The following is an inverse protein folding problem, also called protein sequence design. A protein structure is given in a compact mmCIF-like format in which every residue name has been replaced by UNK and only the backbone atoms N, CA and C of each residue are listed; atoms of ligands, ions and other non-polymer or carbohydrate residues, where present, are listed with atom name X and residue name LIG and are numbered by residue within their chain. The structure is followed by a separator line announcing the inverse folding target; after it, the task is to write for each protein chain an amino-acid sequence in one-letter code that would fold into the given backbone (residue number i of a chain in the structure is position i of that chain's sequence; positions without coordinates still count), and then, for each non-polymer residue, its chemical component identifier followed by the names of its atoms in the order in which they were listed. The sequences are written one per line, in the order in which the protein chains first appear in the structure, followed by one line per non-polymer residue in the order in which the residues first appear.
data_IF_096465145779
#
_entry.id   IF_096465145779
#
_cell.length_a   1.000
_cell.length_b   1.000
_cell.length_c   1.000
_cell.angle_alpha   90.00
_cell.angle_beta   90.00
_cell.angle_gamma   90.00
#
_symmetry.space_group_name_H-M   'P 1'
#
loop_
_entity.id
_entity.type
_entity.pdbx_description
1 polymer ?
#
# COMPACT_ATOMS: atom_id res chain seq x y z
N UNK A 1 9.86 7.63 -17.28
CA UNK A 1 8.38 6.59 -16.36
C UNK A 1 7.94 7.20 -15.28
N UNK A 2 6.72 7.37 -14.85
CA UNK A 2 6.42 7.72 -13.30
C UNK A 2 6.99 6.86 -12.41
N UNK A 3 7.76 7.11 -11.32
CA UNK A 3 8.32 6.77 -10.10
C UNK A 3 7.52 5.88 -9.52
N UNK A 4 8.17 4.63 -9.36
CA UNK A 4 6.93 3.56 -8.83
C UNK A 4 7.22 3.62 -6.98
N UNK A 5 8.52 3.91 -6.52
CA UNK A 5 8.49 4.39 -5.13
C UNK A 5 7.31 5.35 -4.77
N UNK A 6 7.33 6.25 -5.63
CA UNK A 6 6.66 7.34 -5.33
C UNK A 6 5.05 7.10 -5.03
N UNK A 7 4.92 5.93 -6.49
CA UNK A 7 3.67 5.47 -6.60
C UNK A 7 3.07 4.40 -5.13
N UNK A 8 4.13 3.68 -5.22
CA UNK A 8 3.77 2.42 -3.64
C UNK A 8 3.79 2.96 -2.42
N UNK A 9 4.40 4.45 -2.03
CA UNK A 9 4.54 5.42 -1.22
C UNK A 9 3.12 5.65 -0.75
N UNK A 10 2.39 6.58 -1.53
CA UNK A 10 1.35 7.44 -1.85
C UNK A 10 0.07 6.39 -1.87
N UNK A 11 0.57 5.02 -2.28
CA UNK A 11 -0.62 4.09 -2.46
C UNK A 11 -1.01 3.78 -1.14
N UNK A 12 0.24 3.21 -0.31
CA UNK A 12 0.34 2.35 1.00
C UNK A 12 -0.20 3.93 2.33
N UNK A 13 -0.17 4.84 2.01
CA UNK A 13 0.22 5.71 3.04
C UNK A 13 -1.61 6.26 2.79
N UNK A 14 -2.02 6.42 1.59
CA UNK A 14 -3.28 7.24 1.51
C UNK A 14 -4.42 5.89 1.64
N UNK A 15 -4.24 4.67 1.64
CA UNK A 15 -4.86 3.55 2.31
C UNK A 15 -5.47 3.47 3.55
N UNK A 16 -3.65 3.96 3.74
CA UNK A 16 -3.85 3.59 5.85
C UNK A 16 -4.37 4.16 6.51
N UNK A 17 -4.35 5.97 5.86
CA UNK A 17 -5.14 6.53 6.40
C UNK A 17 -6.53 6.78 6.11
N UNK A 18 -6.85 5.99 4.97
CA UNK A 18 -8.34 5.89 4.42
C UNK A 18 -9.13 4.75 5.57
N UNK A 19 -7.93 4.22 5.72
CA UNK A 19 -8.48 3.04 6.53
C UNK A 19 -8.92 3.32 8.37
N UNK A 20 -7.68 4.02 8.42
CA UNK A 20 -7.73 4.80 9.94
C UNK A 20 -9.14 5.53 10.19
N UNK A 21 -9.49 6.57 9.51
CA UNK A 21 -10.49 7.20 9.76
C UNK A 21 -11.80 6.81 9.32
N UNK A 22 -12.09 5.30 8.62
CA UNK A 22 -12.81 4.58 8.72
C UNK A 22 -13.50 3.50 9.54
N UNK A 23 -11.98 3.21 10.31
CA UNK A 23 -12.07 2.42 11.69
C UNK A 23 -12.49 3.38 12.88
N UNK A 24 -11.79 4.40 12.87
CA UNK A 24 -11.89 5.24 14.00
C UNK A 24 -12.14 6.60 14.08
N UNK A 25 -13.31 6.87 13.02
CA UNK A 25 -14.07 8.08 12.30
C UNK A 25 -12.65 9.12 11.93
N UNK A 26 -13.37 10.71 11.67
CA UNK A 26 -12.40 11.32 11.13
C UNK A 26 -12.71 12.59 12.97
N UNK A 27 -11.43 12.79 13.05
CA UNK A 27 -11.03 13.22 14.50
C UNK A 27 -9.62 13.76 14.49
N UNK A 28 -8.98 14.58 15.62
CA UNK A 28 -7.90 15.60 15.67
C UNK A 28 -6.68 14.57 15.75
N UNK A 29 -6.92 13.04 16.43
CA UNK A 29 -5.85 11.84 16.29
C UNK A 29 -5.85 11.49 14.74
N UNK A 30 -6.53 11.04 14.26
CA UNK A 30 -6.65 10.27 13.06
C UNK A 30 -6.10 11.43 11.50
N UNK A 31 -6.75 13.05 11.76
CA UNK A 31 -6.31 14.05 11.05
C UNK A 31 -4.68 14.01 11.65
N UNK A 32 -4.06 14.42 12.32
CA UNK A 32 -2.67 14.37 13.11
C UNK A 32 -1.60 13.14 12.11
N UNK A 33 -2.38 11.86 12.74
CA UNK A 33 -1.61 10.99 12.10
C UNK A 33 -1.75 10.76 10.22
N UNK A 34 -2.46 11.32 10.16
CA UNK A 34 -2.83 11.31 8.45
C UNK A 34 -1.81 12.29 7.89
N UNK A 35 -1.85 13.32 8.75
CA UNK A 35 -0.62 14.48 8.28
C UNK A 35 0.60 14.39 8.52
N UNK A 36 0.82 13.55 9.22
CA UNK A 36 2.62 13.19 9.56
C UNK A 36 2.41 11.91 8.47
N UNK A 37 1.93 10.73 8.47
CA UNK A 37 1.80 9.88 7.36
C UNK A 37 2.08 10.79 5.99
N UNK A 38 1.55 11.62 5.46
CA UNK A 38 1.27 12.28 4.00
C UNK A 38 3.05 13.19 4.00
N UNK A 39 3.13 13.29 5.52
CA UNK A 39 4.99 14.16 5.61
C UNK A 39 5.64 13.15 5.29
N UNK A 40 6.17 12.03 5.98
CA UNK A 40 6.80 10.75 5.91
C UNK A 40 6.39 10.17 4.53
N UNK A 41 5.57 10.40 3.91
CA UNK A 41 5.52 9.91 2.74
C UNK A 41 6.03 10.73 1.04
N UNK A 42 5.99 11.94 1.49
CA UNK A 42 6.64 12.97 0.81
C UNK A 42 8.19 13.76 1.33
N UNK A 43 8.63 12.94 2.25
CA UNK A 43 10.37 12.75 2.44
C UNK A 43 10.59 11.60 2.21
N UNK A 44 10.27 10.53 1.95
CA UNK A 44 10.99 9.31 1.24
C UNK A 44 10.63 9.34 -0.21
N UNK A 45 9.69 10.19 -0.88
CA UNK A 45 9.42 10.22 -1.69
C UNK A 45 10.24 11.52 -2.35
N UNK A 46 10.42 12.45 -2.09
CA UNK A 46 11.90 13.47 -1.96
C UNK A 46 13.13 12.68 -1.96
N UNK A 47 13.50 11.79 -1.24
CA UNK A 47 14.52 10.78 -1.19
C UNK A 47 14.99 10.89 -2.62
N UNK A 48 13.73 10.02 -3.81
CA UNK A 48 14.05 9.81 -5.10
C UNK A 48 14.86 11.31 -5.69
N UNK A 49 14.23 12.49 -5.34
CA UNK A 49 14.80 13.57 -6.61
C UNK A 49 16.04 14.00 -6.03
N UNK A 50 16.30 13.69 -4.70
CA UNK A 50 18.19 13.97 -3.91
C UNK A 50 18.98 13.34 -4.33
N UNK A 51 18.71 11.73 -4.39
CA UNK A 51 19.80 10.93 -5.02
C UNK A 51 19.58 10.77 -6.58
N UNK A 52 18.93 11.75 -7.02
CA UNK A 52 19.40 12.06 -8.41
C UNK A 52 18.66 10.88 -9.48
N UNK A 53 17.70 9.99 -8.83
CA UNK A 53 17.03 8.66 -9.19
C UNK A 53 15.77 9.18 -10.33
N UNK A 54 14.94 10.61 -9.87
CA UNK A 54 13.86 11.09 -10.70
C UNK A 54 13.77 12.45 -11.01
N UNK A 55 13.08 12.80 -11.44
CA UNK A 55 12.51 14.23 -11.55
C UNK A 55 11.39 14.53 -10.88
N UNK A 56 11.20 15.80 -10.53
CA UNK A 56 9.90 16.62 -9.45
C UNK A 56 8.67 15.93 -10.59
N UNK A 57 8.62 16.02 -11.54
CA UNK A 57 7.61 15.81 -12.18
C UNK A 57 7.20 13.81 -12.02
N UNK A 58 7.97 13.47 -12.41
CA UNK A 58 7.99 11.78 -12.35
C UNK A 58 7.63 11.23 -10.60
N UNK A 59 7.85 11.59 -9.59
CA UNK A 59 7.53 11.92 -8.05
C UNK A 59 6.07 12.11 -8.33
N UNK A 60 6.11 13.25 -8.88
CA UNK A 60 4.60 13.92 -8.86
C UNK A 60 3.47 13.19 -9.25
N UNK A 61 3.81 12.91 -10.53
CA UNK A 61 2.87 11.72 -11.15
C UNK A 61 2.52 10.76 -11.01
N UNK A 62 4.36 10.13 -10.55
CA UNK A 62 3.70 8.80 -9.30
C UNK A 62 2.98 8.96 -7.91
N UNK A 63 3.21 10.14 -7.01
CA UNK A 63 2.40 10.36 -5.93
C UNK A 63 0.72 10.00 -6.76
N UNK A 64 0.53 11.27 -7.24
CA UNK A 64 -0.95 11.57 -7.97
C UNK A 64 -1.44 10.04 -8.37
N UNK A 65 -0.93 9.04 -9.45
CA UNK A 65 -1.75 7.84 -9.77
C UNK A 65 -1.65 6.96 -8.37
N UNK A 66 -0.27 6.66 -7.59
CA UNK A 66 -0.65 6.19 -6.02
C UNK A 66 -1.85 6.40 -5.20
N UNK A 67 -2.01 7.69 -5.14
CA UNK A 67 -2.89 8.11 -4.62
C UNK A 67 -4.25 7.79 -5.40
N UNK A 68 -4.51 7.84 -6.66
CA UNK A 68 -6.04 7.56 -6.77
C UNK A 68 -6.11 5.74 -7.15
N UNK A 69 -5.30 5.43 -7.20
CA UNK A 69 -5.31 3.72 -7.08
C UNK A 69 -5.58 3.18 -5.89
N UNK A 70 -5.04 3.78 -4.29
CA UNK A 70 -4.95 3.61 -3.69
C UNK A 70 -7.00 4.19 -3.42
N UNK A 71 -7.40 5.35 -3.78
CA UNK A 71 -8.86 5.23 -3.54
C UNK A 71 -9.54 4.56 -4.24
N UNK A 72 -9.33 4.43 -5.40
CA UNK A 72 -10.55 3.18 -6.28
C UNK A 72 -10.20 1.67 -5.78
N UNK A 73 -9.20 1.18 -5.18
CA UNK A 73 -9.01 0.28 -4.48
C UNK A 73 -9.92 0.04 -3.12
N UNK A 74 -9.65 0.87 -2.40
CA UNK A 74 -10.04 1.10 -0.89
C UNK A 74 -11.68 1.08 -0.96
N UNK A 75 -11.99 1.67 -2.30
CA UNK A 75 -13.38 1.79 -2.85
C UNK A 75 -14.10 0.56 -3.03
N UNK A 76 -13.84 0.17 -3.94
CA UNK A 76 -13.82 -1.09 -4.31
C UNK A 76 -14.02 -2.13 -3.89
N UNK A 77 -12.91 -2.35 -2.62
CA UNK A 77 -13.72 -3.13 -1.01
C UNK A 77 -14.86 -3.07 -0.66
N UNK A 78 -15.50 -1.65 -0.51
CA UNK A 78 -16.65 -1.81 0.26
C UNK A 78 -17.57 -1.91 -0.67
N UNK A 79 -17.71 -1.60 -2.08
CA UNK A 79 -18.66 -1.46 -3.10
C UNK A 79 -18.73 -2.90 -3.34
N UNK A 80 -18.00 -3.55 -3.40
CA UNK A 80 -18.12 -4.77 -4.24
C UNK A 80 -17.73 -6.23 -3.65
N UNK A 81 -16.19 -5.99 -3.52
CA UNK A 81 -15.81 -6.92 -2.70
C UNK A 81 -16.19 -7.51 -1.51
N UNK A 82 -16.78 -6.34 -0.67
CA UNK A 82 -17.45 -7.24 1.05
C UNK A 82 -18.74 -7.47 0.54
N UNK A 83 -19.24 -7.07 -0.19
CA UNK A 83 -20.55 -7.73 -0.21
C UNK A 83 -21.10 -8.46 -1.06
N UNK A 84 -20.02 -9.52 -2.15
CA UNK A 84 -19.51 -10.34 -2.64
C UNK A 84 -18.94 -11.58 -1.63
N UNK A 85 -18.04 -11.16 -0.69
CA UNK A 85 -17.95 -11.90 0.28
C UNK A 85 -18.60 -12.36 1.55
N UNK A 86 -19.58 -11.25 2.02
CA UNK A 86 -20.54 -11.47 2.95
C UNK A 86 -21.47 -12.69 2.28
N UNK A 87 -22.05 -12.53 0.57
CA UNK A 87 -22.66 -13.41 0.57
C UNK A 87 -22.49 -14.41 -0.14
N UNK A 88 -21.49 -14.78 -0.32
CA UNK A 88 -20.92 -15.77 -1.22
C UNK A 88 -20.11 -16.34 -0.67
N UNK A 89 -20.29 -17.52 -0.02
CA UNK A 89 -19.27 -18.69 0.83
C UNK A 89 -18.21 -18.94 -0.34
N UNK A 90 -18.29 -19.66 -1.51
CA UNK A 90 -17.31 -19.51 -2.20
C UNK A 90 -16.42 -18.15 -2.80
N UNK A 91 -16.87 -17.42 -2.90
CA UNK A 91 -16.08 -15.63 -2.75
C UNK A 91 -15.23 -15.93 -1.50
N UNK A 92 -15.53 -16.10 -0.16
CA UNK A 92 -14.64 -16.00 0.94
C UNK A 92 -13.47 -17.25 0.67
N UNK A 93 -14.03 -18.15 0.80
CA UNK A 93 -12.85 -19.17 0.39
C UNK A 93 -11.94 -18.95 -0.50
N UNK A 94 -12.07 -18.87 -1.50
CA UNK A 94 -11.30 -18.70 -2.15
C UNK A 94 -10.03 -16.72 -1.91
N UNK A 95 -11.00 -16.08 -1.45
CA UNK A 95 -10.03 -15.12 -1.00
C UNK A 95 -9.42 -15.41 0.35
N UNK A 96 -9.80 -15.96 1.10
CA UNK A 96 -9.16 -16.62 1.90
C UNK A 96 -7.83 -17.32 1.56
N UNK A 97 -8.50 -18.53 1.05
CA UNK A 97 -6.95 -19.40 0.64
C UNK A 97 -6.23 -18.95 0.19
N UNK A 98 -6.33 -17.82 -1.36
CA UNK A 98 -5.64 -16.48 -1.85
C UNK A 98 -4.68 -15.64 -1.09
N UNK A 99 -5.43 -15.50 -0.08
CA UNK A 99 -4.65 -14.68 1.19
C UNK A 99 -3.15 -15.60 2.03
N UNK A 100 -3.67 -16.39 2.57
CA UNK A 100 -2.98 -17.72 2.87
C UNK A 100 -2.01 -17.87 1.90
N UNK A 101 -2.06 -18.53 0.79
CA UNK A 101 -1.54 -19.06 0.11
C UNK A 101 -0.32 -17.93 -0.70
N UNK A 102 -0.39 -17.00 -0.80
CA UNK A 102 0.50 -15.61 -0.69
C UNK A 102 1.67 -15.27 -0.18
N UNK A 103 0.97 -15.33 1.49
CA UNK A 103 1.43 -15.11 2.98
C UNK A 103 2.85 -15.70 2.46
N UNK A 104 1.99 -17.39 2.57
CA UNK A 104 3.02 -18.43 2.80
C UNK A 104 4.09 -18.38 1.77
N UNK A 105 4.07 -18.38 0.43
CA UNK A 105 4.81 -18.22 -0.59
C UNK A 105 6.00 -16.53 -0.37
N UNK A 106 5.57 -15.62 0.08
CA UNK A 106 6.13 -14.70 0.45
C UNK A 106 7.14 -15.29 2.05
N UNK A 107 6.65 -15.29 2.50
CA UNK A 107 7.39 -16.38 4.22
C UNK A 107 8.66 -17.11 3.36
N UNK A 108 8.00 -17.93 2.41
CA UNK A 108 9.02 -19.24 2.12
C UNK A 108 9.93 -17.82 1.00
N UNK A 109 10.02 -17.09 0.05
CA UNK A 109 10.68 -16.36 -0.56
C UNK A 109 11.80 -15.70 0.06
N UNK A 110 11.25 -14.98 1.12
CA UNK A 110 12.17 -14.29 2.34
C UNK A 110 13.29 -15.47 2.91
N UNK A 111 12.59 -16.58 3.35
CA UNK A 111 13.48 -16.99 4.32
C UNK A 111 14.44 -17.96 3.40
N UNK A 112 14.18 -18.07 1.91
CA UNK A 112 15.36 -18.95 1.22
C UNK A 112 16.22 -17.81 0.64
N UNK A 113 15.46 -16.30 0.58
CA UNK A 113 16.78 -15.83 -0.42
C UNK A 113 17.51 -14.90 0.64
N UNK A 114 16.99 -14.17 1.77
CA UNK A 114 17.71 -13.69 2.56
C UNK A 114 18.58 -14.54 3.49
N UNK A 115 17.98 -15.37 4.31
CA UNK A 115 18.49 -15.89 5.32
C UNK A 115 19.04 -17.09 4.86
N UNK A 116 18.82 -17.97 3.67
CA UNK A 116 19.41 -19.56 3.48
C UNK A 116 20.96 -18.87 2.22
N UNK A 117 19.93 -17.80 1.08
CA UNK A 117 21.62 -17.62 0.50
C UNK A 117 22.24 -16.76 0.80
N UNK A 118 22.59 -15.68 2.16
CA UNK A 118 23.02 -14.83 2.36
C UNK A 118 24.08 -15.61 3.49
N UNK A 119 24.27 -16.55 3.91
CA UNK A 119 25.20 -17.57 4.54
C UNK A 119 26.20 -17.87 3.69
N UNK A 120 25.85 -18.05 2.47
CA UNK A 120 27.11 -18.22 1.85
C UNK A 120 28.27 -17.30 1.13
N UNK A 121 28.19 -16.02 1.27
CA UNK A 121 29.16 -15.12 1.75
C UNK A 121 30.22 -14.67 2.63
#
# INVERSE_FOLDING_TARGET
MPSSHAQSIFFASVYAILSLIKSLGLNGVTVTIGVLGLAFSSYLSWLRISQRHHTISQVVVGAILGTICSILWFQSWYWFVLQAFLSFLWVRIIIVLGAVTCCVIFLLYVIKHWLMDGDED
#
